data_IF_927585389080
#
_entry.id   IF_927585389080
#
_cell.length_a   1.000
_cell.length_b   1.000
_cell.length_c   1.000
_cell.angle_alpha   90.00
_cell.angle_beta   90.00
_cell.angle_gamma   90.00
#
_symmetry.space_group_name_H-M   'P 1'
#
loop_
_entity.id
_entity.type
_entity.pdbx_description
1 polymer ?
#
# COMPACT_ATOMS: atom_id res chain seq x y z
N UNK A 1 -16.66 -8.54 -8.98
CA UNK A 1 -16.81 -7.27 -8.39
C UNK A 1 -17.12 -6.94 -6.73
N UNK A 2 -18.18 -7.49 -6.66
CA UNK A 2 -18.92 -7.10 -5.30
C UNK A 2 -17.95 -7.50 -4.08
N UNK A 3 -17.62 -8.81 -4.32
CA UNK A 3 -16.27 -8.98 -3.04
C UNK A 3 -15.14 -8.33 -3.05
N UNK A 4 -14.97 -7.85 -3.84
CA UNK A 4 -13.66 -6.97 -3.97
C UNK A 4 -14.12 -5.40 -3.80
N UNK A 5 -14.87 -5.10 -3.55
CA UNK A 5 -15.66 -4.01 -2.86
C UNK A 5 -16.22 -4.08 -1.45
N UNK A 6 -16.54 -4.88 -1.16
CA UNK A 6 -16.63 -5.55 -0.23
C UNK A 6 -15.16 -5.54 1.29
N UNK A 7 -14.06 -5.90 0.41
CA UNK A 7 -13.15 -5.86 0.97
C UNK A 7 -12.36 -4.54 0.91
N UNK A 8 -13.02 -3.49 -0.26
CA UNK A 8 -12.14 -2.04 -0.52
C UNK A 8 -13.02 -1.31 1.30
N UNK A 9 -14.27 -1.49 1.53
CA UNK A 9 -14.97 -0.95 2.04
C UNK A 9 -14.78 -1.05 3.91
N UNK A 10 -14.61 -2.84 3.77
CA UNK A 10 -14.36 -3.15 5.41
C UNK A 10 -13.14 -2.38 5.45
N UNK A 11 -12.25 -2.68 4.54
CA UNK A 11 -10.61 -1.61 4.74
C UNK A 11 -10.61 -0.73 5.20
N UNK A 12 -11.15 0.31 4.18
CA UNK A 12 -11.62 1.66 4.63
C UNK A 12 -12.28 2.34 5.81
N UNK A 13 -13.65 1.49 6.32
CA UNK A 13 -13.85 1.48 7.79
C UNK A 13 -13.40 1.04 8.72
N UNK A 14 -12.35 -0.03 8.45
CA UNK A 14 -11.21 -0.55 9.40
C UNK A 14 -10.05 0.58 10.06
N UNK A 15 -9.56 1.54 8.86
CA UNK A 15 -8.71 2.19 8.48
C UNK A 15 -9.24 3.78 9.36
N UNK A 16 -10.59 3.86 9.12
CA UNK A 16 -11.46 5.22 10.04
C UNK A 16 -11.24 4.93 11.40
N UNK A 17 -11.72 3.84 11.70
CA UNK A 17 -12.13 3.63 12.88
C UNK A 17 -10.81 3.75 13.84
N UNK A 18 -9.96 2.95 13.07
CA UNK A 18 -8.31 2.79 13.91
C UNK A 18 -7.80 3.83 13.70
N UNK A 19 -7.39 4.54 12.82
CA UNK A 19 -6.73 5.78 12.23
C UNK A 19 -7.40 7.14 12.31
N UNK A 20 -8.35 6.81 11.24
CA UNK A 20 -8.65 8.51 10.74
C UNK A 20 -9.46 9.19 12.20
N UNK A 21 -10.63 8.52 13.25
CA UNK A 21 -11.12 8.97 13.63
C UNK A 21 -10.10 9.30 15.24
N UNK A 22 -9.21 8.43 15.50
CA UNK A 22 -8.45 8.99 16.58
C UNK A 22 -7.39 9.54 16.25
N UNK A 23 -6.74 10.26 15.50
CA UNK A 23 -5.76 11.06 14.56
C UNK A 23 -4.95 10.62 14.95
N UNK A 24 -4.17 9.14 14.75
CA UNK A 24 -2.92 8.86 15.40
C UNK A 24 -1.33 8.88 14.75
N UNK A 25 -1.53 9.34 13.47
CA UNK A 25 -0.11 9.58 12.46
C UNK A 25 0.69 10.75 13.22
N UNK A 26 -0.06 11.85 13.91
CA UNK A 26 0.83 12.94 14.64
C UNK A 26 0.79 13.04 15.62
N UNK A 27 0.69 11.75 16.55
CA UNK A 27 -0.38 11.52 17.84
C UNK A 27 0.97 10.48 18.25
N UNK A 28 2.49 11.07 18.77
CA UNK A 28 3.25 9.86 19.59
C UNK A 28 2.64 8.86 20.67
N UNK A 29 1.73 9.54 21.65
CA UNK A 29 1.44 9.09 22.81
C UNK A 29 0.20 7.92 22.24
N UNK A 30 -0.37 8.00 20.94
CA UNK A 30 -1.29 6.97 20.20
C UNK A 30 -0.21 5.47 19.64
N UNK A 31 0.75 5.69 19.86
CA UNK A 31 1.76 4.36 19.53
C UNK A 31 0.99 3.00 19.51
N UNK A 32 -0.07 2.52 20.70
CA UNK A 32 -0.92 1.62 20.51
C UNK A 32 -1.55 1.09 19.43
N UNK A 33 -2.36 2.19 19.09
CA UNK A 33 -3.74 2.47 17.80
C UNK A 33 -2.90 2.37 16.89
N UNK A 34 -1.77 2.79 16.53
CA UNK A 34 -1.00 2.79 15.01
C UNK A 34 -0.42 1.45 15.16
N UNK A 35 -0.35 0.58 16.49
CA UNK A 35 0.42 -0.78 16.05
C UNK A 35 -1.65 -1.60 15.73
N UNK A 36 -2.45 -1.45 16.44
CA UNK A 36 -3.73 -1.74 16.35
C UNK A 36 -3.88 -1.28 14.28
N UNK A 37 -3.51 -0.37 14.31
CA UNK A 37 -4.32 0.25 13.01
C UNK A 37 -3.69 -0.93 11.87
N UNK A 38 -2.05 -0.78 11.83
CA UNK A 38 -0.66 -1.60 11.16
C UNK A 38 -1.59 -3.08 11.28
N UNK A 39 -1.78 -3.82 12.35
CA UNK A 39 -2.41 -4.61 12.50
C UNK A 39 -3.60 -5.31 12.05
N UNK A 40 -4.34 -4.43 12.28
CA UNK A 40 -5.56 -5.38 12.06
C UNK A 40 -6.29 -4.71 10.68
N UNK A 41 -6.23 -3.43 10.41
CA UNK A 41 -6.77 -2.65 9.30
C UNK A 41 -5.76 -2.97 8.11
N UNK A 42 -4.26 -3.02 7.99
CA UNK A 42 -3.43 -3.27 7.12
C UNK A 42 -3.31 -4.98 7.06
N UNK A 43 -2.23 -5.41 8.17
CA UNK A 43 -2.14 -6.71 8.22
C UNK A 43 -3.17 -7.92 7.68
N UNK A 44 -4.34 -8.05 8.98
CA UNK A 44 -5.04 -8.54 8.48
C UNK A 44 -6.10 -8.36 7.88
N UNK A 45 -6.90 -7.32 7.75
CA UNK A 45 -8.13 -7.61 6.81
C UNK A 45 -7.50 -6.55 5.21
N UNK A 46 -6.38 -6.13 5.33
CA UNK A 46 -5.57 -5.60 3.70
C UNK A 46 -5.06 -6.49 3.13
N UNK A 47 -4.24 -7.24 4.17
CA UNK A 47 -3.44 -7.63 3.05
C UNK A 47 -3.44 -9.38 3.27
N UNK A 48 -3.99 -10.06 4.30
CA UNK A 48 -4.38 -12.02 4.24
C UNK A 48 -6.16 -11.95 3.87
N UNK A 49 -6.51 -10.42 4.18
CA UNK A 49 -8.09 -10.92 3.88
C UNK A 49 -8.28 -10.72 1.85
N UNK A 50 -7.23 -9.56 1.66
CA UNK A 50 -7.18 -9.32 0.00
C UNK A 50 -6.60 -10.40 -0.50
N UNK A 51 -5.34 -10.77 -0.08
CA UNK A 51 -4.95 -12.32 0.01
C UNK A 51 -5.66 -13.03 -0.45
N UNK A 52 -6.46 -13.89 0.56
CA UNK A 52 -7.67 -14.74 0.25
C UNK A 52 -8.49 -14.46 -0.70
N UNK A 53 -9.16 -12.81 -0.98
CA UNK A 53 -10.03 -12.97 -2.52
C UNK A 53 -9.38 -13.04 -3.29
N UNK A 54 -7.81 -12.64 -3.47
CA UNK A 54 -7.60 -13.23 -5.09
C UNK A 54 -7.43 -14.71 -4.57
N UNK A 55 -6.73 -15.35 -4.14
CA UNK A 55 -6.82 -16.49 -4.19
C UNK A 55 -7.71 -17.38 -4.47
N UNK A 56 -9.48 -16.94 -3.79
CA UNK A 56 -10.68 -17.27 -4.21
C UNK A 56 -11.22 -17.06 -5.65
N UNK A 57 -10.86 -16.02 -5.89
CA UNK A 57 -10.69 -15.70 -7.66
C UNK A 57 -10.28 -16.43 -8.50
N UNK A 58 -9.20 -16.34 -8.42
CA UNK A 58 -8.05 -17.10 -9.18
C UNK A 58 -8.43 -18.41 -9.12
N UNK A 59 -8.86 -19.47 -7.95
CA UNK A 59 -9.50 -20.81 -7.95
C UNK A 59 -10.60 -20.72 -8.86
N UNK A 60 -11.74 -19.50 -8.88
CA UNK A 60 -12.99 -19.77 -9.61
C UNK A 60 -12.35 -19.38 -11.11
N UNK A 61 -11.15 -19.27 -11.67
CA UNK A 61 -10.89 -19.02 -12.87
C UNK A 61 -11.26 -17.62 -13.20
N UNK A 62 -11.66 -16.54 -12.46
CA UNK A 62 -12.11 -15.39 -12.48
C UNK A 62 -10.89 -14.33 -13.05
N UNK A 63 -9.79 -14.83 -12.07
CA UNK A 63 -8.59 -14.12 -11.89
C UNK A 63 -7.71 -14.77 -12.26
N UNK A 64 -6.30 -14.25 -12.67
CA UNK A 64 -4.92 -14.86 -12.72
C UNK A 64 -4.40 -14.31 -11.96
N UNK A 65 -3.44 -15.61 -11.34
CA UNK A 65 -2.11 -14.94 -10.24
C UNK A 65 -1.51 -14.01 -10.33
N UNK A 66 -0.87 -14.17 -12.11
CA UNK A 66 -0.33 -12.95 -12.69
C UNK A 66 -0.73 -11.44 -12.49
N UNK A 67 -2.13 -11.95 -13.28
CA UNK A 67 -3.15 -10.54 -13.07
C UNK A 67 -2.69 -9.70 -11.94
N UNK A 68 -2.99 -10.39 -10.86
CA UNK A 68 -3.00 -9.63 -9.59
C UNK A 68 -1.46 -9.45 -9.01
N UNK A 69 -0.62 -9.70 -9.73
CA UNK A 69 0.88 -9.27 -9.57
C UNK A 69 1.59 -10.77 -9.01
N UNK A 70 1.18 -12.00 -8.90
CA UNK A 70 1.36 -12.84 -8.49
C UNK A 70 2.77 -13.58 -9.48
N UNK A 71 3.93 -13.04 -9.72
CA UNK A 71 4.51 -13.64 -10.92
C UNK A 71 5.60 -14.99 -10.02
N UNK A 72 6.31 -15.22 -11.34
CA UNK A 72 7.58 -16.14 -10.33
C UNK A 72 9.04 -15.11 -9.66
N UNK A 73 9.59 -16.08 -8.57
CA UNK A 73 10.46 -15.64 -7.63
C UNK A 73 11.55 -14.94 -8.14
N UNK A 74 11.83 -15.08 -9.23
CA UNK A 74 13.33 -14.49 -9.64
C UNK A 74 12.57 -12.74 -10.37
N UNK A 75 11.43 -12.93 -11.17
CA UNK A 75 11.09 -11.39 -11.63
C UNK A 75 10.48 -11.16 -10.28
N UNK A 76 10.30 -11.40 -9.06
CA UNK A 76 9.87 -10.77 -8.12
C UNK A 76 11.29 -9.99 -7.27
N UNK A 77 12.10 -10.51 -7.53
CA UNK A 77 13.63 -9.98 -6.37
C UNK A 77 14.13 -8.91 -7.63
N UNK A 78 13.70 -9.15 -9.09
CA UNK A 78 14.36 -8.02 -9.95
C UNK A 78 13.37 -6.59 -10.04
N UNK A 79 11.70 -6.71 -9.96
CA UNK A 79 10.89 -5.94 -9.76
C UNK A 79 11.38 -5.27 -8.57
N UNK A 80 11.27 -6.18 -7.06
CA UNK A 80 11.73 -5.63 -5.98
C UNK A 80 12.57 -4.49 -6.01
N UNK A 81 14.04 -5.05 -6.56
CA UNK A 81 15.40 -3.92 -6.57
C UNK A 81 15.23 -2.65 -7.34
N UNK A 82 14.54 -3.09 -8.31
CA UNK A 82 13.43 -1.55 -9.32
C UNK A 82 12.61 -0.62 -8.79
N UNK A 83 12.18 -1.41 -7.82
CA UNK A 83 10.76 -0.70 -6.95
C UNK A 83 11.48 0.13 -6.65
N UNK A 84 12.49 -0.31 -5.08
CA UNK A 84 13.36 0.24 -4.21
C UNK A 84 14.48 1.45 -4.80
N UNK A 85 15.19 0.87 -6.46
CA UNK A 85 15.77 2.01 -7.14
C UNK A 85 14.66 2.82 -7.29
N UNK A 86 13.93 2.88 -7.88
CA UNK A 86 13.45 4.32 -8.77
C UNK A 86 12.57 4.77 -7.59
N UNK A 87 11.65 4.49 -6.60
CA UNK A 87 11.73 4.62 -5.05
C UNK A 87 12.15 5.71 -4.88
N UNK A 88 13.68 4.92 -4.77
CA UNK A 88 14.72 6.18 -4.21
C UNK A 88 14.95 7.58 -5.33
N UNK A 89 15.22 7.00 -6.20
CA UNK A 89 15.32 8.55 -7.17
C UNK A 89 13.88 9.07 -6.93
N UNK A 90 12.75 8.75 -6.76
CA UNK A 90 11.59 9.91 -7.18
C UNK A 90 11.90 10.65 -5.73
N UNK A 91 12.20 9.88 -4.28
CA UNK A 91 12.55 10.27 -2.77
C UNK A 91 13.59 11.37 -2.74
N UNK A 92 14.69 11.37 -3.48
CA UNK A 92 15.54 12.26 -3.66
C UNK A 92 15.09 13.07 -4.63
N UNK A 93 14.61 13.49 -5.55
CA UNK A 93 14.37 14.24 -6.61
C UNK A 93 13.38 15.24 -5.86
N UNK A 94 12.03 14.33 -5.01
CA UNK A 94 11.10 15.77 -4.36
C UNK A 94 11.94 16.49 -3.34
N UNK A 95 12.89 16.41 -3.14
CA UNK A 95 13.91 17.29 -1.92
C UNK A 95 13.45 16.77 -0.38
N UNK A 96 13.99 15.52 0.08
CA UNK A 96 13.65 14.51 0.89
C UNK A 96 13.72 15.41 2.41
N UNK A 97 13.00 14.98 3.43
CA UNK A 97 12.44 15.81 4.63
C UNK A 97 13.18 15.28 5.49
N UNK A 98 13.76 14.09 5.29
CA UNK A 98 15.36 14.07 6.00
C UNK A 98 16.06 12.94 5.41
N UNK A 99 17.37 12.93 5.27
CA UNK A 99 18.28 11.48 5.21
C UNK A 99 19.07 10.97 6.10
N UNK A 100 18.16 11.11 7.41
CA UNK A 100 18.93 10.88 8.70
C UNK A 100 18.72 9.01 8.98
N UNK A 101 19.65 7.90 8.69
CA UNK A 101 19.51 6.91 8.61
C UNK A 101 18.26 6.04 9.41
N UNK A 102 18.18 6.44 10.23
CA UNK A 102 17.43 6.12 11.64
C UNK A 102 15.59 6.80 11.20
N UNK A 103 15.69 8.02 11.20
CA UNK A 103 14.36 8.20 10.21
C UNK A 103 14.38 7.51 9.16
N UNK A 104 14.62 7.59 8.40
CA UNK A 104 14.59 6.42 7.17
C UNK A 104 13.95 4.91 7.63
N UNK A 105 14.71 4.59 8.27
CA UNK A 105 14.10 3.21 8.80
C UNK A 105 12.59 3.29 8.98
N UNK A 106 12.85 4.02 10.47
CA UNK A 106 11.64 3.91 11.26
C UNK A 106 10.71 4.44 10.46
N UNK A 107 10.50 5.23 9.27
CA UNK A 107 9.54 5.90 8.48
C UNK A 107 8.98 4.67 7.57
N UNK A 108 10.49 4.10 6.74
CA UNK A 108 9.77 3.09 5.89
C UNK A 108 9.35 1.77 6.30
N UNK A 109 9.67 1.35 7.93
CA UNK A 109 9.11 0.32 8.62
C UNK A 109 7.54 0.76 8.97
N UNK A 110 6.98 2.29 9.53
CA UNK A 110 6.03 2.64 9.73
C UNK A 110 4.89 2.52 8.48
N UNK A 111 5.37 2.60 7.50
CA UNK A 111 4.16 2.61 5.93
C UNK A 111 4.09 1.83 5.59
N UNK A 112 5.19 0.71 5.66
CA UNK A 112 5.29 -0.60 4.96
C UNK A 112 3.94 -1.73 5.10
N UNK A 113 3.48 -1.72 6.20
CA UNK A 113 2.02 -2.46 6.75
C UNK A 113 0.78 -2.04 5.82
N UNK A 114 0.86 -0.65 5.49
CA UNK A 114 -0.15 0.27 5.02
C UNK A 114 0.16 0.34 3.13
N UNK A 115 0.95 0.55 3.12
CA UNK A 115 1.57 0.17 1.60
C UNK A 115 1.20 -1.06 1.32
N UNK A 116 1.43 -2.65 1.75
CA UNK A 116 1.11 -3.43 1.38
C UNK A 116 -0.26 -3.79 1.37
N UNK A 117 -1.29 -3.03 2.23
CA UNK A 117 -2.35 -3.46 2.17
C UNK A 117 -2.90 -2.20 0.93
N UNK A 118 -2.57 -1.25 0.85
CA UNK A 118 -3.13 -0.28 0.18
C UNK A 118 -3.06 -0.94 -1.34
N UNK A 119 -1.55 -1.77 -2.02
CA UNK A 119 -1.15 -2.52 -3.06
C UNK A 119 -2.42 -3.46 -3.02
N UNK A 120 -2.37 -4.54 -2.19
CA UNK A 120 -3.35 -5.11 -2.20
C UNK A 120 -4.55 -5.17 -2.34
N UNK A 121 -4.98 -4.39 -1.92
CA UNK A 121 -6.56 -3.72 -1.92
C UNK A 121 -7.17 -2.96 -2.88
N UNK A 122 -6.38 -2.14 -3.65
CA UNK A 122 -6.77 -1.21 -4.45
C UNK A 122 -6.28 -1.80 -6.08
N UNK A 123 -4.92 -2.39 -6.08
CA UNK A 123 -4.68 -3.01 -7.20
C UNK A 123 -4.66 -4.24 -7.64
N UNK A 124 -4.49 -5.21 -6.10
CA UNK A 124 -4.09 -6.70 -6.70
C UNK A 124 -5.84 -7.26 -6.67
N UNK A 125 -6.47 -6.79 -5.47
CA UNK A 125 -7.93 -7.07 -5.79
C UNK A 125 -9.15 -6.13 -6.34
N UNK A 126 -9.00 -4.84 -6.58
CA UNK A 126 -9.90 -4.22 -6.78
C UNK A 126 -9.60 -4.31 -8.57
N UNK A 127 -8.22 -3.65 -9.20
CA UNK A 127 -7.78 -3.31 -10.10
C UNK A 127 -7.47 -4.61 -10.99
N UNK A 128 -7.20 -5.28 -10.58
CA UNK A 128 -7.64 -7.08 -11.11
C UNK A 128 -8.68 -7.47 -11.65
N UNK A 129 -9.58 -7.05 -10.47
CA UNK A 129 -10.78 -7.77 -11.04
C UNK A 129 -11.39 -6.73 -11.66
N UNK A 130 -11.52 -5.58 -11.86
CA UNK A 130 -12.16 -4.52 -13.12
C UNK A 130 -11.46 -5.18 -14.41
N UNK A 131 -10.21 -5.14 -14.35
CA UNK A 131 -9.48 -5.81 -15.65
C UNK A 131 -9.49 -6.84 -15.88
N UNK A 132 -10.24 -7.71 -15.23
CA UNK A 132 -10.63 -9.26 -15.94
C UNK A 132 -12.22 -8.93 -16.25
N UNK A 133 -12.57 -8.02 -15.50
CA UNK A 133 -14.38 -7.92 -16.40
C UNK A 133 -14.43 -6.79 -17.35
N UNK A 134 -13.55 -5.63 -17.16
CA UNK A 134 -14.23 -5.18 -18.40
C UNK A 134 -13.56 -5.37 -20.06
N UNK A 135 -14.36 -4.87 -20.81
CA UNK A 135 -14.18 -5.12 -22.55
C UNK A 135 -14.59 -4.07 -22.80
N UNK A 136 -14.12 -3.74 -24.25
CA UNK A 136 -12.70 -4.05 -25.09
C UNK A 136 -11.49 -4.72 -24.08
N UNK A 137 -10.43 -5.77 -24.12
CA UNK A 137 -9.57 -6.33 -23.56
C UNK A 137 -8.73 -5.17 -23.41
N UNK A 138 -8.58 -4.27 -24.64
CA UNK A 138 -7.00 -3.67 -24.65
C UNK A 138 -7.37 -2.63 -23.95
N UNK A 139 -8.18 -2.05 -23.58
CA UNK A 139 -8.52 -0.62 -22.50
C UNK A 139 -8.53 -1.48 -20.85
N UNK A 140 -8.57 -2.59 -20.99
CA UNK A 140 -9.02 -2.91 -19.42
C UNK A 140 -7.84 -2.63 -18.84
N UNK A 141 -6.68 -2.46 -19.10
CA UNK A 141 -5.21 -2.42 -17.76
C UNK A 141 -5.72 -0.87 -17.75
N UNK A 142 -5.98 0.27 -18.31
CA UNK A 142 -5.89 1.67 -18.40
C UNK A 142 -7.23 1.81 -17.56
N UNK A 143 -8.04 0.96 -18.31
CA UNK A 143 -9.62 1.53 -17.01
C UNK A 143 -9.16 0.87 -15.53
N UNK A 144 -8.76 0.01 -15.37
CA UNK A 144 -8.11 -0.77 -14.24
C UNK A 144 -7.60 0.47 -13.43
N UNK A 145 -6.08 0.78 -13.63
CA UNK A 145 -5.69 1.88 -13.23
C UNK A 145 -5.92 2.81 -12.99
N UNK A 146 -6.75 3.62 -13.73
CA UNK A 146 -8.17 4.30 -13.21
C UNK A 146 -8.51 4.30 -12.35
N UNK A 147 -9.32 3.27 -12.19
CA UNK A 147 -10.34 3.20 -11.22
C UNK A 147 -9.68 2.77 -9.84
N UNK A 148 -8.51 1.60 -9.69
CA UNK A 148 -7.65 1.63 -8.80
C UNK A 148 -7.13 2.87 -8.24
N UNK A 149 -6.44 3.37 -8.81
CA UNK A 149 -5.88 4.85 -8.42
C UNK A 149 -6.91 5.97 -7.80
N UNK A 150 -8.35 5.81 -8.71
CA UNK A 150 -9.45 7.02 -7.95
C UNK A 150 -9.54 6.49 -6.31
N UNK A 151 -9.82 5.09 -6.07
CA UNK A 151 -10.31 4.83 -5.00
C UNK A 151 -9.10 4.45 -4.19
N UNK A 152 -7.77 4.65 -4.50
CA UNK A 152 -6.46 4.80 -3.89
C UNK A 152 -6.65 6.44 -3.02
N UNK A 153 -6.70 7.09 -3.80
CA UNK A 153 -7.38 8.52 -3.71
C UNK A 153 -8.39 8.41 -2.44
N UNK A 154 -9.70 8.41 -3.10
CA UNK A 154 -10.76 8.53 -2.17
C UNK A 154 -10.56 7.47 -0.38
N UNK A 155 -10.38 6.36 -0.63
CA UNK A 155 -9.35 5.88 0.41
C UNK A 155 -8.78 6.29 1.44
N UNK A 156 -8.26 7.51 1.05
CA UNK A 156 -7.25 8.47 2.07
C UNK A 156 -8.27 9.22 2.94
N UNK A 157 -10.00 9.72 2.41
CA UNK A 157 -10.47 10.31 3.22
C UNK A 157 -10.96 9.86 4.58
N UNK A 158 -10.75 8.29 4.36
CA UNK A 158 -10.29 7.28 5.93
C UNK A 158 -9.55 8.15 7.20
N UNK A 159 -8.06 8.89 6.53
CA UNK A 159 -6.71 8.98 7.40
C UNK A 159 -6.84 9.78 7.98
N UNK A 160 -6.27 10.01 9.07
CA UNK A 160 -6.09 11.56 9.70
C UNK A 160 -5.43 12.83 9.20
N UNK A 161 -5.40 13.90 9.49
CA UNK A 161 -4.81 14.83 8.07
C UNK A 161 -3.42 14.99 8.55
N UNK A 162 -2.63 15.07 7.66
CA UNK A 162 -3.04 16.19 6.85
C UNK A 162 -4.22 15.08 4.93
N UNK A 163 -3.93 13.96 5.35
CA UNK A 163 -4.17 13.25 4.17
C UNK A 163 -5.83 13.55 3.67
N UNK A 164 -6.60 13.51 4.37
CA UNK A 164 -7.90 13.31 4.57
C UNK A 164 -8.86 14.45 4.00
N UNK A 165 -8.16 15.47 2.62
CA UNK A 165 -8.64 16.24 2.39
C UNK A 165 -8.65 15.73 0.82
N UNK A 166 -9.56 16.95 0.35
CA UNK A 166 -9.81 16.54 -1.32
C UNK A 166 -8.98 17.06 -2.23
N UNK A 167 -8.07 17.81 -1.56
CA UNK A 167 -6.94 18.10 -2.32
C UNK A 167 -6.19 17.19 -2.19
N UNK A 168 -5.47 16.52 -1.13
CA UNK A 168 -4.82 15.32 -1.04
C UNK A 168 -5.63 14.10 -1.61
N UNK A 169 -6.99 13.65 -1.80
CA UNK A 169 -7.40 13.31 -2.70
C UNK A 169 -6.83 13.10 -4.11
N UNK A 170 -6.99 13.94 -5.06
CA UNK A 170 -6.87 14.43 -5.98
C UNK A 170 -5.09 14.33 -6.36
N UNK A 171 -4.04 14.20 -5.25
CA UNK A 171 -2.85 14.09 -5.56
C UNK A 171 -2.52 12.80 -5.07
N UNK A 172 -3.03 12.08 -4.30
CA UNK A 172 -2.60 10.62 -3.93
C UNK A 172 -3.32 9.93 -5.20
N UNK A 173 -4.45 10.49 -5.75
CA UNK A 173 -4.90 9.69 -7.18
C UNK A 173 -4.10 9.86 -8.20
N UNK A 174 -3.32 10.59 -8.61
CA UNK A 174 -2.00 10.89 -9.00
C UNK A 174 -0.91 10.06 -9.02
N UNK A 175 -0.12 9.85 -7.72
CA UNK A 175 0.51 8.61 -7.24
C UNK A 175 0.21 7.65 -6.94
N UNK A 176 -1.38 6.71 -7.15
CA UNK A 176 -1.74 5.73 -7.43
C UNK A 176 -1.48 5.48 -8.90
N UNK A 177 -1.64 6.29 -10.16
CA UNK A 177 -1.96 6.30 -11.27
C UNK A 177 -0.18 5.49 -11.63
N UNK A 178 1.00 6.18 -10.78
CA UNK A 178 2.12 5.89 -10.86
C UNK A 178 2.76 4.39 -10.27
N UNK A 179 1.57 3.83 -9.35
CA UNK A 179 1.82 3.14 -8.55
C UNK A 179 1.17 1.80 -9.79
N UNK A 180 -0.12 1.88 -10.43
CA UNK A 180 -0.65 1.50 -11.44
C UNK A 180 0.17 0.95 -12.46
N UNK A 181 0.82 1.85 -13.37
CA UNK A 181 1.83 1.75 -14.14
C UNK A 181 3.02 0.94 -13.49
N UNK A 182 3.30 0.77 -12.18
CA UNK A 182 4.28 -0.26 -11.76
C UNK A 182 4.26 -1.96 -11.85
N UNK A 183 2.32 -1.61 -11.49
CA UNK A 183 1.94 -3.37 -10.84
C UNK A 183 1.45 -3.80 -12.80
N UNK A 184 0.99 -3.10 -13.57
CA UNK A 184 0.22 -3.28 -14.69
C UNK A 184 1.20 -3.52 -15.84
N UNK A 185 2.41 -2.72 -15.77
CA UNK A 185 3.11 -3.18 -16.58
C UNK A 185 4.26 -4.17 -16.19
N UNK A 186 4.49 -4.20 -14.95
CA UNK A 186 5.60 -5.35 -14.32
C UNK A 186 5.15 -6.72 -13.68
N UNK A 187 3.85 -6.31 -13.18
CA UNK A 187 3.06 -7.78 -12.70
C UNK A 187 3.37 -8.31 -12.00
N UNK A 188 4.15 -7.46 -10.80
CA UNK A 188 4.43 -7.86 -9.91
C UNK A 188 4.43 -6.96 -8.10
N UNK A 189 3.65 -7.78 -7.19
CA UNK A 189 3.11 -6.83 -6.25
C UNK A 189 4.45 -6.93 -5.72
N UNK A 190 5.16 -7.63 -5.29
CA UNK A 190 6.75 -7.30 -4.31
C UNK A 190 7.20 -5.96 -4.51
N UNK A 191 7.81 -5.71 -5.99
CA UNK A 191 8.12 -4.53 -6.73
C UNK A 191 7.32 -3.64 -6.57
N UNK A 192 5.84 -3.59 -6.78
CA UNK A 192 4.92 -2.36 -6.44
C UNK A 192 4.89 -2.12 -4.92
N UNK A 193 5.10 -2.96 -4.38
CA UNK A 193 4.73 -2.57 -2.60
C UNK A 193 6.56 -1.74 -2.32
N UNK A 194 7.86 -2.15 -2.80
CA UNK A 194 8.72 -1.83 -2.57
C UNK A 194 8.53 0.00 -3.31
N UNK A 195 8.20 0.19 -4.37
CA UNK A 195 7.90 1.74 -5.02
C UNK A 195 6.97 1.98 -4.23
N UNK A 196 5.74 1.57 -4.20
CA UNK A 196 4.91 2.19 -3.82
C UNK A 196 5.29 2.86 -1.91
N UNK A 197 5.66 2.03 -1.42
CA UNK A 197 6.06 2.42 -0.32
C UNK A 197 7.53 3.38 -0.02
N UNK A 198 8.16 3.56 -0.87
CA UNK A 198 8.96 5.05 -0.92
C UNK A 198 8.41 6.23 -1.18
N UNK A 199 7.34 5.98 -2.35
CA UNK A 199 6.54 7.26 -2.38
C UNK A 199 5.53 7.83 -0.95
N UNK A 200 4.70 6.61 -0.06
CA UNK A 200 3.97 6.91 1.10
C UNK A 200 5.13 7.73 2.19
N UNK A 201 6.53 6.81 1.99
CA UNK A 201 7.72 7.23 3.02
C UNK A 201 8.01 9.13 3.06
N UNK A 202 7.97 9.25 1.57
CA UNK A 202 8.52 10.74 1.76
C UNK A 202 6.95 11.50 1.89
N UNK A 203 5.50 11.06 1.58
CA UNK A 203 4.54 11.74 2.19
C UNK A 203 4.48 12.20 4.07
N UNK A 204 4.68 10.84 4.19
CA UNK A 204 4.23 10.62 5.63
C UNK A 204 5.95 11.27 6.51
N UNK A 205 6.94 11.26 6.03
CA UNK A 205 8.23 12.12 6.76
C UNK A 205 7.68 13.24 6.73
N UNK A 206 7.31 14.31 5.32
CA UNK A 206 6.91 15.21 5.07
C UNK A 206 5.54 16.20 5.95
N UNK A 207 4.78 15.14 6.10
CA UNK A 207 3.73 15.34 6.98
C UNK A 207 4.29 15.45 8.95
N UNK A 208 5.14 14.76 9.18
CA UNK A 208 5.98 14.47 10.32
C UNK A 208 6.88 15.86 10.44
N UNK A 209 7.24 16.25 9.10
CA UNK A 209 8.43 17.26 9.77
C UNK A 209 7.44 18.66 9.63
N UNK A 210 6.46 18.65 8.70
CA UNK A 210 5.52 19.89 9.09
C UNK A 210 5.25 19.94 10.20
N UNK A 211 4.71 18.81 11.42
CA UNK A 211 4.05 18.76 12.31
C UNK A 211 5.40 18.85 13.31
N UNK A 212 6.56 19.02 13.29
CA UNK A 212 7.35 19.20 14.40
C UNK A 212 7.94 17.97 14.67
N UNK A 213 7.50 17.00 14.58
CA UNK A 213 7.40 15.44 15.72
C UNK A 213 8.65 14.86 14.79
N UNK A 214 9.20 15.26 13.77
CA UNK A 214 10.07 13.96 12.85
C UNK A 214 11.47 13.50 13.68
N UNK A 215 11.69 14.59 14.69
CA UNK A 215 12.78 14.35 15.60
C UNK A 215 12.77 13.38 16.48
N UNK A 216 11.64 12.85 16.73
CA UNK A 216 11.17 11.45 18.13
C UNK A 216 11.37 10.22 16.92
N UNK A 217 11.93 10.51 15.63
CA UNK A 217 11.61 9.33 14.50
C UNK A 217 13.38 8.95 14.34
N UNK A 218 14.64 10.03 15.25
CA UNK A 218 16.25 9.52 14.92
C UNK A 218 16.70 8.21 16.68
N UNK A 219 15.68 8.08 17.04
CA UNK A 219 15.52 6.78 18.13
C UNK A 219 14.98 5.70 17.34
N UNK A 220 15.41 4.64 17.28
CA UNK A 220 14.77 3.42 16.66
C UNK A 220 13.61 2.73 17.27
N UNK A 221 12.80 2.51 17.07
CA UNK A 221 11.49 2.11 17.07
C UNK A 221 11.28 0.75 16.56
N UNK A 222 11.54 -0.32 17.21
CA UNK A 222 11.38 -1.50 17.47
C UNK A 222 9.92 -2.06 17.20
N UNK A 223 8.76 -1.70 17.76
CA UNK A 223 8.14 -2.04 17.33
C UNK A 223 6.91 -1.51 16.37
N UNK A 224 8.01 -0.70 15.32
CA UNK A 224 7.60 -0.48 13.70
C UNK A 224 8.44 -0.97 12.98
N UNK A 225 9.80 -1.74 13.18
CA UNK A 225 10.32 -2.71 12.77
C UNK A 225 9.49 -3.98 12.81
N UNK A 226 9.14 -4.29 13.99
CA UNK A 226 8.42 -5.46 14.21
C UNK A 226 7.42 -6.05 13.17
N UNK A 227 6.27 -4.78 13.03
CA UNK A 227 5.24 -4.53 12.45
C UNK A 227 5.93 -4.29 11.14
N UNK A 228 6.83 -4.34 10.15
CA UNK A 228 7.25 -3.95 9.01
C UNK A 228 7.52 -5.48 8.80
N UNK A 229 8.59 -6.42 9.71
CA UNK A 229 9.03 -7.85 9.33
C UNK A 229 8.06 -8.65 9.50
N UNK A 230 6.96 -8.43 10.32
CA UNK A 230 5.18 -9.00 10.19
C UNK A 230 5.22 -9.05 8.85
N UNK A 231 5.11 -7.83 8.30
CA UNK A 231 4.06 -7.78 6.87
C UNK A 231 4.88 -8.54 5.98
N UNK A 232 5.95 -8.50 5.81
CA UNK A 232 7.06 -9.15 4.62
C UNK A 232 6.89 -10.66 4.97
N UNK A 233 6.61 -10.90 5.81
CA UNK A 233 5.94 -12.35 6.39
C UNK A 233 4.73 -12.75 5.97
N UNK A 234 4.14 -12.30 6.43
CA UNK A 234 2.45 -12.31 5.75
C UNK A 234 2.15 -12.23 4.02
N UNK A 235 2.96 -11.05 3.35
CA UNK A 235 2.86 -11.02 2.22
C UNK A 235 3.77 -12.50 1.37
N UNK A 236 4.67 -12.77 1.77
CA UNK A 236 5.82 -14.03 1.72
C UNK A 236 4.72 -15.21 1.51
N UNK A 237 3.71 -15.23 2.25
CA UNK A 237 3.04 -16.46 3.06
C UNK A 237 1.41 -16.35 2.58
N UNK A 238 0.84 -15.16 1.87
CA UNK A 238 -0.36 -15.25 1.21
C UNK A 238 0.50 -15.36 -0.39
N UNK A 239 1.62 -14.78 -0.81
CA UNK A 239 1.90 -14.76 -2.20
C UNK A 239 2.16 -16.91 -1.94
N UNK A 240 2.70 -17.76 -1.29
CA UNK A 240 2.73 -19.01 -1.70
C UNK A 240 1.42 -19.41 -1.88
N UNK A 241 0.43 -19.12 -1.19
CA UNK A 241 -0.84 -19.50 -0.79
C UNK A 241 -1.28 -19.11 -2.40
N UNK A 242 -1.58 -18.11 -2.65
CA UNK A 242 -2.26 -17.94 -3.74
C UNK A 242 -1.43 -18.70 -5.39
N UNK A 243 -0.37 -19.14 -4.93
CA UNK A 243 0.47 -20.14 -6.03
C UNK A 243 0.21 -21.56 -6.18
N UNK A 244 -0.22 -21.76 -4.53
CA UNK A 244 -0.34 -23.34 -4.17
C UNK A 244 -1.57 -23.46 -4.89
#
# INVERSE_FOLDING_TARGET
>A
MTLALTVFAVWMGATYALEGAPRTLLRPEAAGLRVAYAVVANLLVGVVGGGLVVRHLTRQGRLTAVAAGFGSGRRSAVATAMGFALGAIVYLLQGPPSLHPIVLVNGFAQVLPVSAAEVFVCWAVVGAAVEASWRPRQASPVIAALVASALFGVYHLAHSPPFNTWTMVGALTMVGLGTSLFLFLGRDISGTIAFHNALALFGVLRALGEAGVLGRYETLQLPLLASAIVTVGAVLAVRRLIRS
#
